data_IF_053542393529
#
_entry.id   IF_053542393529
#
_cell.length_a   1.000
_cell.length_b   1.000
_cell.length_c   1.000
_cell.angle_alpha   90.00
_cell.angle_beta   90.00
_cell.angle_gamma   90.00
#
_symmetry.space_group_name_H-M   'P 1'
#
loop_
_entity.id
_entity.type
_entity.pdbx_description
1 polymer ?
#
# COMPACT_ATOMS: atom_id res chain seq x y z
N UNK A 1 -17.10 -2.37 -45.14
CA UNK A 1 -17.56 -0.58 -45.77
C UNK A 1 -16.39 0.03 -45.08
N UNK A 2 -15.98 1.24 -45.96
CA UNK A 2 -15.32 2.26 -46.07
C UNK A 2 -13.61 1.89 -46.26
N UNK A 3 -13.66 1.80 -47.57
CA UNK A 3 -12.80 2.79 -48.65
C UNK A 3 -11.59 3.47 -48.36
N UNK A 4 -10.67 2.90 -48.81
CA UNK A 4 -9.21 4.48 -48.84
C UNK A 4 -8.87 4.89 -49.96
N UNK A 5 -9.51 6.39 -49.91
CA UNK A 5 -9.49 6.81 -50.77
C UNK A 5 -7.96 7.47 -51.16
N UNK A 6 -7.77 7.24 -52.70
CA UNK A 6 -6.64 7.60 -53.09
C UNK A 6 -6.27 9.58 -53.28
N UNK A 7 -5.28 10.18 -53.30
CA UNK A 7 -5.15 11.16 -53.64
C UNK A 7 -3.93 11.49 -54.55
N UNK A 8 -4.10 11.50 -55.94
CA UNK A 8 -3.14 12.21 -56.50
C UNK A 8 -3.32 13.44 -56.08
N UNK A 9 -1.71 14.12 -56.79
CA UNK A 9 -1.89 15.82 -56.34
C UNK A 9 -0.36 15.89 -57.41
N UNK A 10 -0.42 16.40 -58.54
CA UNK A 10 0.33 16.38 -59.68
C UNK A 10 1.78 17.44 -59.58
N UNK A 11 2.99 17.42 -60.24
CA UNK A 11 4.09 17.43 -59.87
C UNK A 11 4.03 18.56 -61.32
N UNK A 12 4.56 20.08 -60.99
CA UNK A 12 4.54 20.86 -61.97
C UNK A 12 6.02 20.84 -62.24
N UNK A 13 6.68 21.42 -62.98
CA UNK A 13 8.36 21.83 -63.13
C UNK A 13 8.17 23.11 -64.10
N UNK A 14 8.85 24.35 -63.95
CA UNK A 14 9.47 25.46 -64.39
C UNK A 14 10.32 25.94 -63.45
N UNK A 15 11.57 26.75 -63.78
CA UNK A 15 12.05 26.77 -65.28
C UNK A 15 13.45 27.20 -64.78
N UNK A 16 14.58 26.67 -65.88
CA UNK A 16 15.83 27.28 -65.54
C UNK A 16 15.99 28.70 -66.49
N UNK A 17 16.47 29.40 -65.42
CA UNK A 17 17.17 30.65 -66.36
C UNK A 17 18.01 31.27 -65.83
N UNK A 18 18.76 30.81 -66.99
CA UNK A 18 20.64 31.72 -67.47
C UNK A 18 20.88 32.86 -67.98
N UNK A 19 21.23 33.87 -67.20
CA UNK A 19 21.09 35.48 -67.39
C UNK A 19 22.95 35.46 -67.75
N UNK A 20 23.43 35.35 -68.63
CA UNK A 20 24.25 36.20 -68.86
C UNK A 20 24.50 37.97 -69.39
N UNK A 21 25.15 38.67 -68.35
CA UNK A 21 25.76 39.86 -68.24
C UNK A 21 26.87 40.00 -68.41
N UNK A 22 27.42 40.97 -69.36
CA UNK A 22 28.53 41.22 -69.45
C UNK A 22 29.45 42.01 -69.05
N UNK A 23 30.77 42.26 -69.12
CA UNK A 23 31.80 43.05 -68.64
C UNK A 23 31.81 44.51 -69.11
N UNK A 24 32.19 44.95 -68.22
CA UNK A 24 31.78 46.51 -68.15
C UNK A 24 33.64 46.78 -67.22
N UNK A 25 34.85 46.51 -67.72
CA UNK A 25 36.00 47.06 -67.30
C UNK A 25 35.58 48.93 -67.17
N UNK A 26 35.78 49.27 -66.04
CA UNK A 26 36.06 51.09 -65.74
C UNK A 26 36.46 51.12 -64.43
N UNK A 27 37.39 51.95 -64.25
CA UNK A 27 38.33 52.31 -63.66
C UNK A 27 38.20 52.87 -61.66
N UNK A 28 38.02 52.40 -60.71
CA UNK A 28 38.12 53.01 -59.93
C UNK A 28 39.42 52.27 -58.50
N UNK A 29 40.07 53.04 -58.25
CA UNK A 29 40.90 52.76 -57.24
C UNK A 29 40.17 52.33 -55.82
N UNK A 30 41.01 51.32 -55.40
CA UNK A 30 40.68 50.91 -54.19
C UNK A 30 41.02 52.37 -52.90
N UNK A 31 39.70 52.59 -52.56
CA UNK A 31 39.67 52.96 -51.30
C UNK A 31 39.51 51.99 -50.27
N UNK A 32 40.20 52.07 -49.02
CA UNK A 32 40.20 51.40 -48.14
C UNK A 32 39.29 51.61 -47.33
N UNK A 33 37.90 51.42 -47.54
CA UNK A 33 37.28 51.47 -46.43
C UNK A 33 37.34 50.68 -44.84
N UNK A 34 38.67 50.76 -43.82
CA UNK A 34 38.73 50.44 -42.36
C UNK A 34 37.16 49.88 -42.07
N UNK A 35 36.28 48.98 -42.08
CA UNK A 35 35.27 48.52 -41.36
C UNK A 35 36.09 48.31 -40.16
N UNK A 36 35.76 49.12 -39.12
CA UNK A 36 36.35 48.35 -37.36
C UNK A 36 35.31 47.19 -37.10
N UNK A 37 36.28 45.95 -37.37
CA UNK A 37 36.15 44.59 -36.14
C UNK A 37 35.75 45.10 -35.06
N UNK A 38 34.77 45.05 -34.66
CA UNK A 38 34.09 45.30 -33.01
C UNK A 38 34.84 43.37 -32.76
N UNK A 39 35.92 43.22 -31.90
CA UNK A 39 36.08 42.11 -31.26
C UNK A 39 34.13 41.94 -30.77
N UNK A 40 34.68 40.78 -30.86
CA UNK A 40 33.44 39.94 -29.81
C UNK A 40 33.49 39.73 -28.69
N UNK A 41 32.66 40.24 -27.91
CA UNK A 41 32.84 40.19 -26.45
C UNK A 41 32.84 38.88 -25.88
N UNK A 42 34.24 38.24 -26.29
CA UNK A 42 34.34 36.89 -25.65
C UNK A 42 34.26 36.32 -24.30
N UNK A 43 34.44 37.59 -23.39
CA UNK A 43 33.87 37.26 -21.66
C UNK A 43 32.74 37.63 -21.55
N UNK A 44 32.05 38.26 -22.25
CA UNK A 44 30.45 38.25 -22.12
C UNK A 44 29.53 37.00 -22.44
N UNK A 45 30.46 36.08 -23.82
CA UNK A 45 29.93 34.49 -23.99
C UNK A 45 30.21 33.40 -22.83
N UNK A 46 31.48 34.33 -22.51
CA UNK A 46 32.09 32.73 -21.38
C UNK A 46 31.22 32.98 -19.94
N UNK A 47 30.59 34.64 -19.64
CA UNK A 47 30.13 34.50 -18.37
C UNK A 47 28.11 33.79 -18.74
N UNK A 48 27.99 33.87 -19.86
CA UNK A 48 26.51 33.74 -20.28
C UNK A 48 26.61 31.78 -20.20
N UNK A 49 27.57 31.21 -20.78
CA UNK A 49 27.55 30.21 -20.68
C UNK A 49 27.75 29.32 -19.27
N UNK A 50 28.98 30.16 -18.47
CA UNK A 50 29.02 29.68 -17.06
C UNK A 50 27.42 29.99 -16.27
N UNK A 51 26.52 30.57 -16.55
CA UNK A 51 25.45 30.45 -15.87
C UNK A 51 24.57 30.17 -16.53
N UNK A 52 24.35 29.77 -17.32
CA UNK A 52 23.66 28.61 -18.18
C UNK A 52 24.09 27.32 -17.76
N UNK A 53 25.47 26.79 -17.41
CA UNK A 53 25.52 25.72 -16.60
C UNK A 53 25.43 25.60 -15.25
N UNK A 54 25.71 26.47 -14.56
CA UNK A 54 25.40 26.44 -13.43
C UNK A 54 23.36 26.53 -12.93
N UNK A 55 23.02 26.93 -14.10
CA UNK A 55 21.02 26.97 -14.09
C UNK A 55 21.26 25.59 -14.27
N UNK A 56 21.09 25.21 -15.29
CA UNK A 56 21.52 23.75 -15.51
C UNK A 56 21.33 22.68 -14.17
N UNK A 57 22.93 23.15 -13.53
CA UNK A 57 23.11 22.01 -12.55
C UNK A 57 22.15 22.03 -11.30
N UNK A 58 21.82 23.69 -11.45
CA UNK A 58 20.67 24.00 -10.09
C UNK A 58 19.36 23.25 -10.29
N UNK A 59 18.83 23.34 -11.22
CA UNK A 59 17.66 22.80 -12.16
C UNK A 59 17.89 21.38 -11.79
N UNK A 60 19.31 20.68 -11.98
CA UNK A 60 19.13 19.41 -11.98
C UNK A 60 19.31 18.83 -10.76
N UNK A 61 20.07 19.22 -9.66
CA UNK A 61 20.11 19.45 -8.62
C UNK A 61 18.40 19.60 -7.69
N UNK A 62 18.20 20.50 -7.95
CA UNK A 62 16.94 20.77 -7.50
C UNK A 62 15.15 19.75 -7.72
N UNK A 63 15.69 19.56 -8.96
CA UNK A 63 14.84 18.41 -9.79
C UNK A 63 15.15 16.85 -9.16
N UNK A 64 16.20 16.63 -8.79
CA UNK A 64 16.70 15.71 -7.76
C UNK A 64 15.76 15.76 -6.46
N UNK A 65 15.98 16.55 -5.69
CA UNK A 65 15.86 16.89 -4.63
C UNK A 65 14.36 16.46 -4.62
N UNK A 66 13.15 17.07 -5.44
CA UNK A 66 12.15 17.38 -5.03
C UNK A 66 11.35 15.70 -6.06
N UNK A 67 12.39 14.95 -7.00
CA UNK A 67 12.27 13.98 -7.44
C UNK A 67 12.38 13.12 -6.09
N UNK A 68 13.67 12.87 -5.36
CA UNK A 68 13.58 12.03 -4.27
C UNK A 68 12.48 12.21 -2.86
N UNK A 69 11.94 13.47 -2.99
CA UNK A 69 10.76 13.58 -1.87
C UNK A 69 9.72 13.13 -2.64
N UNK A 70 9.29 13.09 -3.83
CA UNK A 70 7.95 12.91 -4.99
C UNK A 70 8.07 11.47 -4.92
N UNK A 71 8.98 10.48 -5.26
CA UNK A 71 9.44 9.20 -4.92
C UNK A 71 9.34 8.48 -3.85
N UNK A 72 8.64 9.15 -2.50
CA UNK A 72 8.18 8.24 -1.73
C UNK A 72 7.19 7.19 -1.76
N UNK A 73 7.77 6.10 -2.80
CA UNK A 73 6.91 5.33 -3.09
C UNK A 73 5.66 4.55 -1.88
N UNK A 74 6.38 4.16 -0.98
CA UNK A 74 5.75 3.63 0.17
C UNK A 74 4.47 4.31 0.59
N UNK A 75 5.02 5.46 0.71
CA UNK A 75 3.60 6.56 1.41
C UNK A 75 2.23 6.90 0.34
N UNK A 76 2.91 6.69 -0.86
CA UNK A 76 2.20 6.42 -2.37
C UNK A 76 1.47 5.06 -2.41
N UNK A 77 1.86 4.13 -2.40
CA UNK A 77 0.99 3.08 -2.47
C UNK A 77 0.45 2.53 -1.20
N UNK A 78 1.02 3.09 -0.07
CA UNK A 78 0.12 2.88 1.19
C UNK A 78 -1.12 3.53 1.17
N UNK A 79 -1.41 4.86 0.51
CA UNK A 79 -2.19 6.06 0.41
C UNK A 79 -3.45 5.80 -0.93
N UNK A 80 -2.69 4.77 -1.75
CA UNK A 80 -3.21 4.43 -3.07
C UNK A 80 -3.89 2.94 -3.00
N UNK A 81 -4.06 1.79 -2.43
CA UNK A 81 -4.52 0.99 -2.02
C UNK A 81 -4.62 0.59 -0.67
N UNK A 82 -5.18 1.72 -0.27
CA UNK A 82 -5.93 1.31 1.02
C UNK A 82 -6.58 2.31 1.14
N UNK A 83 -8.35 1.76 1.73
CA UNK A 83 -9.14 3.41 2.02
C UNK A 83 -8.32 3.92 3.50
N UNK A 84 -8.88 5.52 3.76
CA UNK A 84 -8.47 6.17 4.41
C UNK A 84 -8.98 5.59 6.07
N UNK A 85 -7.75 5.15 6.49
CA UNK A 85 -7.32 4.90 8.31
C UNK A 85 -6.75 5.81 8.79
N UNK A 86 -7.14 5.64 10.39
CA UNK A 86 -5.91 6.39 11.30
C UNK A 86 -4.43 5.83 11.17
N UNK A 87 -4.39 4.31 10.68
CA UNK A 87 -3.17 3.86 10.41
C UNK A 87 -2.69 4.64 10.05
N UNK A 88 -2.85 5.25 8.25
CA UNK A 88 -1.94 5.48 7.40
C UNK A 88 -1.15 7.01 8.53
N UNK A 89 -2.26 8.33 8.85
CA UNK A 89 -1.46 8.91 9.22
C UNK A 89 -0.53 8.92 10.48
N UNK A 90 -0.47 7.46 11.49
CA UNK A 90 -0.09 7.43 12.81
C UNK A 90 1.15 6.71 12.25
N UNK A 91 1.79 5.63 11.21
CA UNK A 91 2.38 5.04 10.86
C UNK A 91 3.04 5.06 9.76
N UNK A 92 4.20 5.18 9.47
CA UNK A 92 5.13 5.56 8.64
C UNK A 92 5.03 4.07 8.15
N UNK A 93 4.41 3.75 6.73
CA UNK A 93 3.75 2.09 6.45
C UNK A 93 5.08 2.08 5.25
N UNK A 94 5.80 0.80 5.48
CA UNK A 94 7.24 1.14 4.92
C UNK A 94 6.68 -0.37 3.86
N UNK A 95 7.03 -0.93 2.81
CA UNK A 95 7.20 -2.05 2.19
C UNK A 95 8.46 -2.82 2.01
N UNK A 96 8.40 -3.93 2.61
CA UNK A 96 10.25 -4.86 2.19
C UNK A 96 9.56 -5.83 1.70
N UNK A 97 10.64 -7.10 0.86
CA UNK A 97 10.42 -7.90 0.68
C UNK A 97 11.05 -8.81 1.78
N UNK A 98 9.92 -10.02 1.74
CA UNK A 98 9.96 -11.16 3.13
C UNK A 98 9.77 -12.50 2.19
N UNK A 99 10.78 -13.27 2.19
CA UNK A 99 10.71 -14.57 1.94
C UNK A 99 9.92 -15.44 2.97
N UNK A 100 9.08 -16.26 2.43
CA UNK A 100 8.36 -16.90 3.37
C UNK A 100 8.77 -18.12 4.01
N UNK A 101 8.71 -18.54 4.62
CA UNK A 101 8.94 -20.05 5.08
C UNK A 101 7.81 -20.84 5.00
N UNK A 102 7.50 -21.43 3.96
CA UNK A 102 6.58 -22.24 3.39
C UNK A 102 7.48 -23.83 3.25
N UNK A 103 8.25 -23.73 4.18
CA UNK A 103 8.47 -25.55 4.72
C UNK A 103 7.50 -26.45 4.87
N UNK A 104 7.26 -27.14 3.80
CA UNK A 104 6.22 -28.35 4.06
C UNK A 104 6.08 -28.93 5.05
N UNK A 105 6.98 -30.05 5.58
CA UNK A 105 7.10 -31.30 6.93
C UNK A 105 7.60 -30.50 7.93
N UNK A 106 8.38 -28.98 8.12
CA UNK A 106 8.93 -28.66 8.97
C UNK A 106 8.24 -27.38 9.40
N UNK A 107 7.61 -27.65 11.02
CA UNK A 107 6.50 -27.16 11.66
C UNK A 107 7.02 -26.11 11.77
N UNK A 108 7.41 -24.38 12.04
CA UNK A 108 7.08 -23.56 12.69
C UNK A 108 6.24 -23.65 14.33
N UNK A 109 6.50 -22.68 15.13
CA UNK A 109 5.42 -22.09 16.67
C UNK A 109 3.87 -22.35 15.96
N UNK A 110 3.56 -21.52 15.32
CA UNK A 110 2.17 -21.17 14.56
C UNK A 110 1.57 -22.34 13.71
N UNK A 111 1.68 -23.52 13.34
CA UNK A 111 1.64 -24.60 12.45
C UNK A 111 1.63 -26.05 13.95
N UNK A 112 2.12 -25.69 15.21
CA UNK A 112 1.54 -26.78 16.15
C UNK A 112 0.83 -27.13 16.41
N UNK A 113 0.22 -27.96 17.24
CA UNK A 113 -0.78 -28.45 17.72
C UNK A 113 -1.49 -27.20 19.03
N UNK A 114 -2.51 -27.04 18.99
CA UNK A 114 -2.76 -26.23 20.52
C UNK A 114 -2.02 -26.59 21.76
N UNK A 115 -1.53 -25.37 21.97
CA UNK A 115 -0.45 -25.94 23.33
C UNK A 115 -0.60 -24.37 23.99
N UNK A 116 -0.02 -23.86 24.92
CA UNK A 116 0.11 -22.71 25.96
C UNK A 116 1.23 -21.64 25.15
N UNK A 117 2.18 -22.26 25.03
CA UNK A 117 3.32 -22.11 24.15
C UNK A 117 2.91 -21.71 22.68
N UNK A 118 2.29 -22.22 22.02
CA UNK A 118 1.55 -21.49 20.35
C UNK A 118 0.34 -20.49 20.93
N UNK A 119 -0.48 -20.12 21.49
CA UNK A 119 -1.14 -19.58 21.71
C UNK A 119 -0.41 -18.59 22.06
N UNK A 120 0.83 -18.28 23.32
CA UNK A 120 1.74 -17.06 23.22
C UNK A 120 1.83 -16.68 22.27
N UNK A 121 2.42 -17.39 21.22
CA UNK A 121 2.97 -16.90 20.10
C UNK A 121 2.16 -16.11 19.22
N UNK A 122 0.39 -16.84 19.15
CA UNK A 122 -0.39 -15.92 18.24
C UNK A 122 -0.58 -14.64 19.08
N UNK A 123 -0.66 -15.20 20.51
CA UNK A 123 -1.30 -13.63 21.37
C UNK A 123 -0.60 -12.20 21.03
N UNK A 124 1.05 -12.96 20.67
CA UNK A 124 1.97 -11.52 20.45
C UNK A 124 2.22 -11.21 19.27
N UNK A 125 0.90 -11.75 18.14
CA UNK A 125 0.64 -11.01 16.99
C UNK A 125 -0.55 -10.21 16.88
N UNK A 126 -0.94 -10.06 18.50
CA UNK A 126 -2.52 -8.73 18.48
C UNK A 126 -3.47 -9.59 18.19
N UNK A 127 -3.53 -10.76 18.19
CA UNK A 127 -5.02 -11.79 17.92
C UNK A 127 -6.19 -11.32 18.63
N UNK A 128 -5.79 -10.85 20.03
CA UNK A 128 -6.80 -10.76 21.19
C UNK A 128 -6.52 -9.09 21.57
N UNK A 129 -6.12 -8.25 20.76
CA UNK A 129 -6.28 -6.77 21.06
C UNK A 129 -7.38 -6.47 21.01
N UNK A 130 -8.29 -5.32 22.55
CA UNK A 130 -9.28 -4.66 22.24
C UNK A 130 -9.31 -3.48 21.52
N UNK A 131 -10.86 -3.43 21.18
CA UNK A 131 -11.05 -2.32 20.64
C UNK A 131 -10.53 -1.23 21.13
N UNK A 132 -9.82 -0.06 20.22
CA UNK A 132 -9.05 1.08 20.52
C UNK A 132 -10.36 1.99 20.00
N UNK A 133 -10.04 3.27 20.55
CA UNK A 133 -10.46 4.84 20.67
C UNK A 133 -10.19 5.34 19.71
N UNK A 134 -10.79 5.66 18.86
CA UNK A 134 -10.18 6.80 17.55
C UNK A 134 -11.38 8.31 17.81
N UNK A 135 -10.81 9.49 17.69
CA UNK A 135 -11.19 10.50 17.91
C UNK A 135 -12.45 10.67 16.72
N UNK A 136 -13.58 11.11 17.04
CA UNK A 136 -14.80 11.54 15.81
C UNK A 136 -14.54 11.57 14.79
N UNK A 137 -13.85 12.91 14.69
CA UNK A 137 -13.67 13.05 12.99
C UNK A 137 -13.09 12.04 12.40
N UNK A 138 -11.32 11.78 12.78
CA UNK A 138 -10.88 11.12 12.62
C UNK A 138 -11.97 9.62 12.22
N UNK A 139 -12.42 9.33 13.08
CA UNK A 139 -13.73 7.87 13.06
C UNK A 139 -14.42 7.78 11.36
N UNK A 140 -15.46 9.21 11.70
CA UNK A 140 -16.18 9.79 10.29
C UNK A 140 -15.36 9.73 8.93
N UNK A 141 -13.84 9.77 8.53
CA UNK A 141 -13.36 10.17 7.97
C UNK A 141 -12.85 8.67 7.39
N UNK A 142 -12.94 7.58 8.18
CA UNK A 142 -12.59 6.22 7.86
C UNK A 142 -13.98 5.63 7.41
N UNK A 143 -15.33 6.07 7.51
CA UNK A 143 -16.71 5.80 6.94
C UNK A 143 -17.23 5.11 8.33
N UNK A 144 -17.02 5.26 8.85
CA UNK A 144 -17.96 5.26 10.20
C UNK A 144 -18.87 6.06 10.33
N UNK A 145 -19.76 5.88 10.66
CA UNK A 145 -21.40 6.66 10.85
C UNK A 145 -21.55 6.89 12.54
N UNK A 146 -22.53 7.91 12.67
CA UNK A 146 -22.78 8.46 14.23
C UNK A 146 -23.53 6.68 15.03
N UNK A 147 -23.80 6.09 14.01
CA UNK A 147 -24.82 4.59 14.82
C UNK A 147 -23.56 3.55 15.52
N UNK A 148 -22.44 4.09 14.66
CA UNK A 148 -21.03 3.11 15.19
C UNK A 148 -20.83 3.33 16.49
N UNK A 149 -20.63 2.05 17.94
CA UNK A 149 -20.10 2.30 18.91
C UNK A 149 -19.16 3.48 19.13
N UNK A 150 -19.82 4.46 20.26
CA UNK A 150 -19.26 5.54 20.88
C UNK A 150 -19.10 5.55 22.55
N UNK A 151 -17.96 6.13 22.70
CA UNK A 151 -17.40 6.72 24.14
C UNK A 151 -18.24 7.94 24.72
N UNK A 152 -18.93 7.74 25.60
CA UNK A 152 -19.85 8.94 25.58
C UNK A 152 -18.91 9.87 25.94
N UNK A 153 -19.47 11.49 25.85
CA UNK A 153 -18.72 12.55 25.32
C UNK A 153 -18.05 13.27 26.78
N UNK A 154 -19.00 13.06 28.37
CA UNK A 154 -18.11 13.24 29.05
C UNK A 154 -16.95 12.43 29.62
N UNK A 155 -16.42 11.26 28.89
CA UNK A 155 -15.17 10.66 28.95
C UNK A 155 -14.24 10.98 27.64
N UNK A 156 -14.24 11.71 27.01
CA UNK A 156 -14.25 12.55 25.82
C UNK A 156 -14.02 12.28 24.54
N UNK A 157 -15.65 11.11 24.23
CA UNK A 157 -15.84 10.73 22.74
C UNK A 157 -14.91 9.64 22.08
N UNK A 158 -15.29 9.98 21.07
CA UNK A 158 -14.73 9.00 19.63
C UNK A 158 -14.95 7.53 19.74
N UNK A 159 -14.87 6.78 18.38
CA UNK A 159 -15.41 5.61 18.34
C UNK A 159 -14.42 4.30 18.39
N UNK A 160 -15.30 3.56 18.77
CA UNK A 160 -14.56 2.33 18.87
C UNK A 160 -14.30 1.67 17.93
N UNK A 161 -13.39 1.09 17.59
CA UNK A 161 -12.23 0.38 16.04
C UNK A 161 -11.54 -0.83 16.67
N UNK A 162 -11.63 -1.68 15.70
CA UNK A 162 -10.21 -2.71 15.96
C UNK A 162 -10.13 -2.25 13.97
N UNK A 163 -8.62 -2.47 14.42
CA UNK A 163 -7.33 -2.21 13.07
C UNK A 163 -7.52 -3.72 12.47
N UNK A 164 -8.17 -3.73 11.68
CA UNK A 164 -8.84 -4.98 10.17
C UNK A 164 -7.67 -5.89 10.12
N UNK A 165 -6.56 -5.82 10.16
CA UNK A 165 -5.06 -6.41 9.74
C UNK A 165 -5.26 -7.77 11.14
N UNK A 166 -5.34 -7.30 12.47
CA UNK A 166 -5.42 -7.50 13.78
C UNK A 166 -6.66 -8.38 13.79
N UNK A 167 -7.52 -8.04 13.54
CA UNK A 167 -9.05 -8.75 13.13
C UNK A 167 -9.31 -9.76 12.31
N UNK A 168 -8.12 -9.71 11.26
CA UNK A 168 -8.25 -10.77 10.17
C UNK A 168 -7.11 -11.88 10.49
N UNK A 169 -5.85 -11.42 11.82
CA UNK A 169 -5.55 -12.56 12.62
C UNK A 169 -6.15 -13.57 13.57
N UNK A 170 -6.87 -12.74 14.06
CA UNK A 170 -8.06 -13.13 14.99
C UNK A 170 -8.78 -14.12 14.37
N UNK A 171 -9.40 -13.74 12.90
CA UNK A 171 -9.94 -14.67 12.26
C UNK A 171 -9.44 -15.70 12.12
N UNK A 172 -8.13 -15.48 11.70
CA UNK A 172 -7.24 -17.29 11.28
C UNK A 172 -7.13 -17.76 12.43
N UNK A 173 -6.53 -17.03 13.69
CA UNK A 173 -6.37 -17.64 14.92
C UNK A 173 -7.94 -18.36 15.25
N UNK A 174 -8.62 -17.99 15.40
CA UNK A 174 -10.00 -18.67 15.83
C UNK A 174 -10.24 -19.70 14.87
N UNK A 175 -10.03 -19.95 13.34
CA UNK A 175 -9.82 -21.36 12.51
C UNK A 175 -8.96 -22.14 12.58
N UNK A 176 -7.66 -21.84 12.96
CA UNK A 176 -6.87 -22.35 13.56
C UNK A 176 -7.35 -23.28 14.69
N UNK A 177 -7.63 -22.90 15.69
CA UNK A 177 -8.77 -23.54 16.92
C UNK A 177 -9.34 -24.52 16.78
N UNK A 178 -10.22 -23.70 15.61
CA UNK A 178 -11.29 -24.52 15.50
C UNK A 178 -10.84 -26.13 14.52
N UNK A 179 -9.50 -25.90 13.93
CA UNK A 179 -9.37 -27.65 13.15
C UNK A 179 -9.62 -28.35 14.13
N UNK A 180 -9.83 -29.65 13.27
CA UNK A 180 -10.26 -30.56 14.14
C UNK A 180 -9.54 -31.34 15.17
N UNK A 181 -7.81 -31.55 14.55
CA UNK A 181 -7.07 -31.80 15.40
C UNK A 181 -6.54 -30.44 16.81
N UNK A 182 -7.37 -29.61 16.65
CA UNK A 182 -6.83 -28.70 18.35
C UNK A 182 -8.81 -28.55 18.78
N UNK A 183 -9.47 -28.47 18.06
CA UNK A 183 -11.16 -27.84 18.50
C UNK A 183 -10.80 -28.47 19.83
N UNK A 184 -10.91 -30.14 20.29
CA UNK A 184 -11.56 -30.59 21.38
C UNK A 184 -10.77 -30.13 22.48
N UNK A 185 -9.07 -29.22 22.19
CA UNK A 185 -8.37 -29.18 23.22
C UNK A 185 -8.93 -27.82 24.31
N UNK A 186 -9.29 -27.00 22.97
CA UNK A 186 -9.96 -25.47 23.06
C UNK A 186 -11.54 -25.71 23.55
N UNK A 187 -12.06 -26.54 23.24
CA UNK A 187 -13.91 -27.17 23.78
C UNK A 187 -13.22 -26.87 25.28
N UNK A 188 -12.77 -27.83 25.57
CA UNK A 188 -12.42 -28.14 26.93
C UNK A 188 -12.17 -26.51 27.42
N UNK A 189 -10.79 -26.28 27.14
CA UNK A 189 -10.18 -24.98 27.69
C UNK A 189 -11.81 -23.65 28.26
N UNK A 190 -12.54 -23.64 27.35
CA UNK A 190 -13.73 -22.84 27.38
C UNK A 190 -13.31 -20.91 27.46
N UNK A 191 -12.41 -21.09 26.94
CA UNK A 191 -12.12 -19.85 26.48
C UNK A 191 -12.50 -18.79 25.15
N UNK A 192 -12.50 -17.43 25.54
CA UNK A 192 -12.57 -16.84 24.41
C UNK A 192 -13.99 -17.27 23.66
N UNK A 193 -14.12 -17.75 22.09
CA UNK A 193 -15.18 -17.62 21.34
C UNK A 193 -15.49 -19.34 22.20
N UNK A 194 -15.21 -19.90 22.42
CA UNK A 194 -15.27 -21.49 23.11
C UNK A 194 -16.07 -21.05 24.37
N UNK A 195 -16.33 -19.99 24.93
CA UNK A 195 -17.20 -19.71 26.07
C UNK A 195 -18.59 -19.87 25.55
N UNK A 196 -18.82 -19.64 24.40
CA UNK A 196 -20.44 -19.17 23.58
C UNK A 196 -20.96 -20.40 23.09
N UNK A 197 -22.36 -21.17 23.05
CA UNK A 197 -22.79 -22.03 22.62
C UNK A 197 -22.82 -22.28 21.40
N UNK A 198 -22.43 -23.89 21.23
CA UNK A 198 -22.13 -24.25 19.52
C UNK A 198 -22.43 -23.81 18.35
N UNK A 199 -23.73 -23.50 18.28
CA UNK A 199 -24.31 -22.46 17.29
C UNK A 199 -24.10 -20.85 17.39
N UNK A 200 -23.56 -20.27 18.38
CA UNK A 200 -22.90 -18.97 18.23
C UNK A 200 -21.23 -19.34 17.92
N UNK A 201 -20.62 -20.06 18.35
CA UNK A 201 -19.56 -20.36 17.54
C UNK A 201 -19.17 -21.41 16.22
N UNK A 202 -20.43 -21.60 15.70
CA UNK A 202 -20.25 -21.95 14.52
C UNK A 202 -20.55 -20.77 13.55
N UNK A 203 -21.78 -19.86 13.81
CA UNK A 203 -21.50 -18.85 13.12
C UNK A 203 -20.22 -17.74 13.14
N UNK A 204 -19.62 -17.75 14.32
CA UNK A 204 -18.55 -16.88 14.59
C UNK A 204 -17.55 -17.54 13.50
N UNK A 205 -17.08 -18.75 13.75
CA UNK A 205 -15.95 -19.45 12.89
C UNK A 205 -16.44 -19.08 11.45
N UNK A 206 -18.04 -19.23 10.87
CA UNK A 206 -17.88 -19.22 9.36
C UNK A 206 -18.04 -17.60 9.26
N UNK A 207 -18.07 -17.04 9.76
CA UNK A 207 -18.05 -15.37 9.63
C UNK A 207 -16.80 -15.19 9.12
N UNK A 208 -15.94 -16.36 10.02
CA UNK A 208 -14.18 -15.43 10.07
C UNK A 208 -14.11 -15.92 8.68
N UNK A 209 -14.34 -17.43 8.55
CA UNK A 209 -14.04 -17.83 7.39
C UNK A 209 -14.19 -17.05 5.90
N UNK A 210 -15.46 -16.35 6.20
CA UNK A 210 -15.68 -15.65 4.86
C UNK A 210 -15.25 -13.97 5.07
N UNK A 211 -15.04 -13.33 5.92
CA UNK A 211 -13.93 -12.09 5.99
C UNK A 211 -12.89 -12.52 5.20
N UNK A 212 -12.09 -13.94 5.92
CA UNK A 212 -11.21 -13.95 5.58
C UNK A 212 -10.98 -14.22 3.69
N UNK A 213 -11.50 -14.64 3.13
CA UNK A 213 -12.16 -14.83 1.69
C UNK A 213 -12.01 -13.64 1.44
N UNK A 214 -12.95 -12.66 1.48
CA UNK A 214 -12.88 -11.85 0.97
C UNK A 214 -11.82 -10.28 0.75
N UNK A 215 -10.86 -10.62 2.11
CA UNK A 215 -9.80 -9.75 2.09
C UNK A 215 -8.52 -10.23 1.46
N UNK A 216 -8.88 -11.66 1.69
CA UNK A 216 -7.97 -12.29 -0.05
C UNK A 216 -8.12 -12.15 -1.46
N UNK A 217 -9.06 -11.98 -1.38
CA UNK A 217 -9.80 -11.39 -3.10
C UNK A 217 -9.81 -10.15 -2.96
N UNK A 218 -9.85 -9.19 -2.45
CA UNK A 218 -9.39 -7.96 -2.23
C UNK A 218 -8.14 -7.36 -2.53
N UNK A 219 -7.12 -8.08 -1.76
CA UNK A 219 -5.94 -8.00 -1.50
C UNK A 219 -5.08 -9.18 -1.95
N UNK A 220 -5.25 -9.62 -3.32
CA UNK A 220 -4.06 -10.60 -4.16
C UNK A 220 -3.68 -10.55 -4.16
N UNK A 221 -2.85 -11.54 -4.07
CA UNK A 221 -1.06 -11.81 -4.24
C UNK A 221 -1.17 -12.09 -5.49
N UNK A 222 -0.71 -11.04 -6.81
CA UNK A 222 0.07 -11.82 -7.88
C UNK A 222 1.16 -12.19 -8.08
N UNK A 223 1.77 -12.69 -6.81
CA UNK A 223 2.93 -13.35 -7.25
C UNK A 223 2.59 -15.03 -7.50
N UNK A 224 3.73 -15.53 -8.19
CA UNK A 224 3.65 -16.87 -8.59
C UNK A 224 4.56 -17.91 -7.88
N UNK A 225 3.70 -19.15 -7.76
CA UNK A 225 4.72 -20.20 -7.19
C UNK A 225 5.13 -21.23 -8.10
N UNK A 226 6.75 -22.04 -7.76
CA UNK A 226 7.17 -22.84 -9.23
C UNK A 226 7.19 -24.14 -8.57
N UNK A 227 7.16 -25.22 -9.44
CA UNK A 227 7.75 -26.68 -8.34
C UNK A 227 9.30 -27.18 -8.45
N UNK A 228 9.23 -28.00 -7.38
CA UNK A 228 10.64 -28.67 -7.52
C UNK A 228 9.72 -30.04 -7.69
N UNK A 229 11.67 -30.68 -8.33
CA UNK A 229 11.46 -32.27 -7.86
C UNK A 229 11.78 -32.68 -6.31
N UNK A 230 10.70 -33.56 -6.09
CA UNK A 230 10.67 -34.06 -4.73
C UNK A 230 11.17 -35.78 -4.89
N UNK A 231 11.22 -36.42 -3.51
CA UNK A 231 11.43 -37.81 -3.48
C UNK A 231 12.87 -38.42 -5.01
N UNK A 232 13.96 -38.39 -4.08
CA UNK A 232 14.79 -38.73 -4.46
C UNK A 232 14.93 -40.21 -5.49
N UNK A 233 14.42 -40.56 -5.08
CA UNK A 233 14.37 -42.29 -5.61
C UNK A 233 13.53 -42.87 -6.62
N UNK A 234 12.46 -41.49 -6.87
CA UNK A 234 11.19 -41.62 -7.69
C UNK A 234 10.81 -39.71 -8.03
N UNK A 235 11.50 -39.02 -8.92
CA UNK A 235 11.21 -37.40 -9.46
C UNK A 235 10.09 -37.50 -9.12
N UNK A 236 9.30 -36.95 -8.73
CA UNK A 236 8.21 -36.02 -9.33
C UNK A 236 8.23 -34.50 -8.74
N UNK A 237 7.37 -33.60 -9.96
CA UNK A 237 6.79 -32.29 -9.04
C UNK A 237 6.35 -31.88 -7.99
N UNK A 238 6.68 -31.12 -7.08
CA UNK A 238 6.17 -31.25 -5.90
C UNK A 238 6.08 -29.53 -5.76
N UNK A 239 5.13 -28.30 -5.35
CA UNK A 239 5.19 -26.95 -4.99
C UNK A 239 5.82 -26.14 -4.10
N UNK A 240 6.65 -25.62 -4.73
CA UNK A 240 8.02 -24.63 -3.91
C UNK A 240 7.12 -23.89 -3.25
N UNK A 241 6.53 -24.00 -1.63
CA UNK A 241 5.94 -22.59 -1.57
C UNK A 241 6.49 -21.65 -0.36
N UNK A 242 8.43 -21.88 -0.72
CA UNK A 242 9.01 -20.46 -0.08
C UNK A 242 9.04 -19.44 -1.62
N UNK A 243 8.14 -18.83 -1.23
CA UNK A 243 8.26 -17.09 -2.73
C UNK A 243 9.10 -16.37 -1.63
N UNK A 244 8.96 -15.31 -2.67
CA UNK A 244 9.14 -13.53 -1.98
C UNK A 244 7.94 -12.68 -2.55
N UNK A 245 7.52 -12.22 -1.37
CA UNK A 245 6.23 -11.21 -1.23
C UNK A 245 7.06 -10.03 -0.75
N UNK A 246 5.93 -9.07 -1.34
CA UNK A 246 6.13 -7.37 -1.05
C UNK A 246 4.95 -7.70 -0.20
N UNK A 247 5.75 -6.95 1.28
CA UNK A 247 5.11 -6.74 2.79
C UNK A 247 5.36 -5.64 3.33
N UNK A 248 3.59 -5.39 3.56
CA UNK A 248 3.85 -3.90 4.64
C UNK A 248 4.58 -4.34 5.93
N UNK A 249 5.14 -3.25 6.49
CA UNK A 249 5.95 -3.55 8.18
C UNK A 249 5.11 -3.85 9.23
N UNK A 250 4.54 -4.74 9.22
CA UNK A 250 3.40 -5.49 9.95
C UNK A 250 3.46 -5.00 11.32
N UNK A 251 4.83 -5.09 12.04
CA UNK A 251 4.83 -4.69 13.08
C UNK A 251 4.68 -3.33 14.20
N UNK A 252 4.87 -2.49 12.89
CA UNK A 252 4.37 -0.85 13.12
C UNK A 252 2.71 -1.16 13.19
N UNK A 253 2.16 -1.65 12.53
CA UNK A 253 0.61 -1.56 12.48
C UNK A 253 0.42 -2.26 13.50
N UNK A 254 0.79 -3.18 13.98
CA UNK A 254 0.48 -4.13 15.42
C UNK A 254 0.97 -3.00 16.88
N UNK A 255 2.00 -2.39 16.54
CA UNK A 255 2.52 -1.41 18.00
C UNK A 255 1.68 -0.11 17.86
N UNK A 256 0.97 0.57 16.56
CA UNK A 256 -0.34 1.22 16.90
C UNK A 256 -1.36 0.83 17.23
N UNK A 257 -1.68 -0.54 16.73
CA UNK A 257 -2.91 -1.47 17.08
C UNK A 257 -3.11 -1.44 18.38
N UNK A 258 -2.38 -2.02 19.14
CA UNK A 258 -1.63 -2.10 20.73
C UNK A 258 -1.78 -1.18 21.44
N UNK A 259 -1.23 0.11 21.11
CA UNK A 259 -1.23 1.64 21.92
C UNK A 259 -3.02 2.07 21.56
N UNK A 260 -3.79 1.87 21.20
CA UNK A 260 -4.85 2.91 20.84
C UNK A 260 -6.05 2.18 21.94
N UNK A 261 -5.55 0.68 22.16
CA UNK A 261 -6.76 -0.14 22.81
C UNK A 261 -7.25 0.57 24.14
N UNK A 262 -8.77 0.37 24.39
CA UNK A 262 -9.60 0.96 25.03
C UNK A 262 -8.98 0.19 26.59
N UNK A 263 -9.41 0.72 27.34
CA UNK A 263 -9.17 -0.04 29.16
C UNK A 263 -9.98 -1.19 28.90
N UNK A 264 -9.32 -2.23 29.66
CA UNK A 264 -10.14 -3.52 29.80
C UNK A 264 -12.03 -3.45 30.24
N UNK A 265 -12.27 -4.07 29.51
CA UNK A 265 -14.05 -3.76 30.20
C UNK A 265 -14.33 -3.84 31.58
N UNK A 266 -13.40 -4.36 32.43
CA UNK A 266 -13.74 -4.76 33.53
C UNK A 266 -13.42 -3.54 34.61
N UNK A 267 -12.97 -2.16 33.90
CA UNK A 267 -12.18 -1.47 34.47
C UNK A 267 -13.09 -0.03 34.06
N UNK A 268 -14.03 -0.31 33.06
CA UNK A 268 -15.01 0.60 32.51
C UNK A 268 -15.92 0.92 33.30
N UNK A 269 -15.75 2.33 33.67
CA UNK A 269 -17.07 3.37 34.48
C UNK A 269 -17.92 3.24 33.83
N UNK A 270 -19.42 3.44 34.72
CA UNK A 270 -20.76 3.03 34.36
C UNK A 270 -21.02 4.44 33.34
N UNK A 271 -21.96 4.00 32.26
CA UNK A 271 -22.13 4.67 30.86
C UNK A 271 -20.89 5.26 29.88
N UNK A 272 -20.09 4.42 30.24
CA UNK A 272 -18.55 4.48 29.34
C UNK A 272 -18.90 4.85 28.01
N UNK A 273 -20.02 3.51 27.31
CA UNK A 273 -20.76 3.75 26.19
C UNK A 273 -21.91 4.94 26.34
N UNK A 274 -21.77 5.26 24.75
CA UNK A 274 -22.81 6.43 24.23
C UNK A 274 -24.03 5.86 24.15
N UNK A 275 -25.28 6.12 24.84
CA UNK A 275 -26.25 5.29 24.75
C UNK A 275 -26.67 5.24 23.30
N UNK A 276 -27.27 4.22 22.10
CA UNK A 276 -27.92 3.75 21.21
C UNK A 276 -28.95 4.87 21.11
N UNK A 277 -29.12 5.29 19.75
CA UNK A 277 -30.23 6.08 19.17
C UNK A 277 -31.39 5.12 18.53
N UNK A 278 -32.30 5.76 18.40
CA UNK A 278 -33.28 4.90 17.55
C UNK A 278 -32.50 4.27 16.35
N UNK A 279 -32.75 3.01 16.11
CA UNK A 279 -32.58 2.22 14.84
C UNK A 279 -30.62 2.01 14.92
N UNK A 280 -29.52 2.25 15.55
CA UNK A 280 -28.79 2.45 15.91
C UNK A 280 -28.40 1.10 16.32
N UNK A 281 -29.10 0.27 16.69
CA UNK A 281 -28.96 -1.33 17.10
C UNK A 281 -29.54 -2.40 15.69
N UNK A 282 -28.78 -2.87 15.27
CA UNK A 282 -28.64 -4.02 14.19
C UNK A 282 -29.14 -5.25 14.67
N UNK A 283 -30.60 -5.32 14.60
CA UNK A 283 -31.02 -6.73 14.99
C UNK A 283 -31.01 -8.34 14.83
N UNK A 284 -29.79 -8.23 13.73
CA UNK A 284 -29.12 -9.42 13.00
C UNK A 284 -27.95 -9.88 13.51
N UNK A 285 -27.44 -8.81 14.70
CA UNK A 285 -25.94 -9.05 15.44
C UNK A 285 -26.32 -9.96 16.25
N UNK A 286 -25.63 -10.66 16.69
CA UNK A 286 -25.90 -11.21 18.27
C UNK A 286 -25.02 -10.53 19.11
#
# INVERSE_FOLDING_TARGET
MAAFRDKNAEYAPLHRESDHFEDVDEALGPSHIEVPLSKPRRRSFVLISLAWVFSSILFAFLGGIAGRKLLDMDKRCAAYTTQYSPVLDNVDVHYSVTRFNGSFMQENIYRRKGSPEVDAAWEALGVNYRPGIIPTDVGLKSGLTPAHVQRADKYGGGFFINVEGMHHLHCLNLVRKSLYYNYEYYKDLGTHAFKNEERILQLHISHCVDNLRQVLMCNVDTGVLGQVWAHPDNPSAFPDFNTDHKCKNYDAVRLYAEKIQAPPDEKLPPGYLKHPSDGDVLPSTP
#
